data_IF_010413491868
#
_entry.id   IF_010413491868
#
_cell.length_a   1.000
_cell.length_b   1.000
_cell.length_c   1.000
_cell.angle_alpha   90.00
_cell.angle_beta   90.00
_cell.angle_gamma   90.00
#
_symmetry.space_group_name_H-M   'P 1'
#
loop_
_entity.id
_entity.type
_entity.pdbx_description
1 polymer ?
#
# COMPACT_ATOMS: atom_id res chain seq x y z
N UNK A 1 -7.41 14.10 16.65
CA UNK A 1 -8.08 13.90 15.64
C UNK A 1 -6.56 13.37 14.66
N UNK A 2 -6.68 11.96 13.99
CA UNK A 2 -5.38 11.77 13.05
C UNK A 2 -6.25 12.28 11.72
N UNK A 3 -4.81 12.73 11.50
CA UNK A 3 -5.26 13.12 9.58
C UNK A 3 -5.39 12.05 8.58
N UNK A 4 -5.18 10.83 8.88
CA UNK A 4 -5.41 9.95 7.83
C UNK A 4 -6.54 9.58 7.89
N UNK A 5 -7.70 9.53 9.26
CA UNK A 5 -9.21 9.51 9.51
C UNK A 5 -10.20 10.25 8.65
N UNK A 6 -9.74 11.59 8.73
CA UNK A 6 -9.78 12.90 8.06
C UNK A 6 -9.58 12.49 6.86
N UNK A 7 -8.42 12.19 5.90
CA UNK A 7 -8.46 12.15 5.04
C UNK A 7 -9.60 10.69 4.05
N UNK A 8 -9.38 9.63 5.44
CA UNK A 8 -10.46 8.71 4.66
C UNK A 8 -11.95 9.08 4.23
N UNK A 9 -12.28 9.24 6.00
CA UNK A 9 -13.57 9.91 6.10
C UNK A 9 -14.07 10.76 4.83
N UNK A 10 -13.26 11.43 3.94
CA UNK A 10 -13.96 12.60 2.63
C UNK A 10 -13.83 12.30 1.71
N UNK A 11 -12.86 11.33 1.78
CA UNK A 11 -12.22 10.27 0.35
C UNK A 11 -14.45 9.62 0.84
N UNK A 12 -14.40 8.57 1.42
CA UNK A 12 -15.61 7.97 1.67
C UNK A 12 -16.51 8.47 1.41
N UNK A 13 -16.97 9.32 1.86
CA UNK A 13 -18.19 10.44 2.31
C UNK A 13 -18.40 10.93 0.20
N UNK A 14 -17.19 11.77 -0.47
CA UNK A 14 -17.05 12.15 -1.05
C UNK A 14 -17.72 11.22 -2.36
N UNK A 15 -17.12 10.11 -2.30
CA UNK A 15 -17.21 8.92 -3.13
C UNK A 15 -18.99 8.34 -3.11
N UNK A 16 -19.33 8.39 -2.00
CA UNK A 16 -20.79 7.60 -1.52
C UNK A 16 -21.60 8.82 -2.37
N UNK A 17 -21.39 10.13 -2.26
CA UNK A 17 -22.34 11.11 -2.60
C UNK A 17 -22.02 11.26 -4.07
N UNK A 18 -21.29 11.60 -4.25
CA UNK A 18 -20.65 11.81 -6.12
C UNK A 18 -19.72 11.17 -6.89
N UNK A 19 -19.61 9.87 -6.74
CA UNK A 19 -19.28 8.44 -7.57
C UNK A 19 -19.92 8.18 -8.15
N UNK A 20 -20.02 7.47 -9.39
CA UNK A 20 -20.38 6.75 -10.33
C UNK A 20 -20.85 5.36 -10.27
N UNK A 21 -21.99 5.27 -9.77
CA UNK A 21 -22.49 3.42 -9.98
C UNK A 21 -22.40 2.71 -11.09
N UNK A 22 -21.12 1.50 -11.10
CA UNK A 22 -20.95 0.25 -12.40
C UNK A 22 -22.53 0.07 -12.50
N UNK A 23 -23.50 -0.17 -12.14
CA UNK A 23 -24.91 -0.92 -11.93
C UNK A 23 -25.10 -1.64 -12.71
N UNK A 24 -24.83 -1.16 -14.26
CA UNK A 24 -25.55 -0.88 -15.34
C UNK A 24 -24.13 -2.15 -16.40
N UNK A 25 -23.51 -2.14 -15.76
CA UNK A 25 -21.68 -2.35 -16.24
C UNK A 25 -21.63 -4.25 -16.13
N UNK A 26 -21.17 -4.61 -17.04
CA UNK A 26 -20.71 -5.80 -16.55
C UNK A 26 -19.36 -5.68 -16.46
N UNK A 27 -19.11 -5.99 -15.25
CA UNK A 27 -17.98 -5.89 -14.28
C UNK A 27 -17.25 -7.46 -13.73
N UNK A 28 -16.11 -7.35 -13.77
CA UNK A 28 -15.49 -9.01 -13.91
C UNK A 28 -15.67 -9.64 -12.23
N UNK A 29 -15.59 -8.40 -11.10
CA UNK A 29 -15.10 -8.75 -9.75
C UNK A 29 -16.74 -9.52 -9.44
N UNK A 30 -16.73 -11.12 -8.35
CA UNK A 30 -17.93 -11.35 -8.21
C UNK A 30 -17.92 -11.54 -6.26
N UNK A 31 -18.89 -11.66 -5.97
CA UNK A 31 -18.95 -11.93 -4.60
C UNK A 31 -18.99 -13.68 -4.49
N UNK A 32 -19.06 -14.35 -3.25
CA UNK A 32 -18.54 -15.72 -2.99
C UNK A 32 -19.82 -16.56 -3.02
N UNK A 33 -21.62 -15.77 -3.46
CA UNK A 33 -22.25 -16.29 -3.80
C UNK A 33 -22.43 -15.99 -5.69
N UNK A 34 -21.59 -15.72 -6.23
CA UNK A 34 -21.46 -15.81 -7.63
C UNK A 34 -22.08 -14.43 -8.60
N UNK A 35 -22.68 -13.86 -7.22
CA UNK A 35 -23.10 -12.27 -8.08
C UNK A 35 -22.45 -11.35 -8.29
N UNK A 36 -22.48 -10.28 -8.98
CA UNK A 36 -22.19 -9.53 -9.51
C UNK A 36 -21.32 -8.35 -8.45
N UNK A 37 -20.12 -8.20 -8.32
CA UNK A 37 -19.52 -7.12 -7.17
C UNK A 37 -19.81 -5.99 -7.82
N UNK A 38 -20.59 -4.94 -7.71
CA UNK A 38 -20.64 -3.67 -8.02
C UNK A 38 -19.84 -2.54 -7.48
N UNK A 39 -19.92 -1.30 -7.91
CA UNK A 39 -19.21 -0.74 -6.96
C UNK A 39 -19.70 0.98 -7.32
N UNK A 40 -19.52 2.12 -6.68
CA UNK A 40 -19.71 3.61 -6.70
C UNK A 40 -17.75 3.83 -6.58
N UNK A 41 -17.82 4.71 -7.77
CA UNK A 41 -16.28 5.17 -7.52
C UNK A 41 -16.13 6.44 -7.96
N UNK A 42 -15.01 7.46 -7.72
CA UNK A 42 -14.60 8.10 -8.43
C UNK A 42 -12.78 8.39 -8.66
N UNK A 43 -12.55 8.56 -9.98
CA UNK A 43 -11.92 9.07 -10.88
C UNK A 43 -10.64 9.97 -9.93
N UNK A 44 -9.37 9.77 -9.87
CA UNK A 44 -8.14 11.23 -9.61
C UNK A 44 -8.43 11.13 -8.15
N UNK A 45 -8.42 10.26 -7.28
CA UNK A 45 -7.92 10.86 -6.36
C UNK A 45 -6.53 10.98 -5.92
N UNK A 46 -6.25 12.49 -4.93
CA UNK A 46 -4.85 12.40 -4.27
C UNK A 46 -4.27 13.13 -2.86
N UNK A 47 -4.31 11.93 -2.04
CA UNK A 47 -3.66 11.60 -0.31
C UNK A 47 -2.58 12.21 -0.20
N UNK A 48 -2.20 13.01 0.52
CA UNK A 48 -1.02 13.66 0.90
C UNK A 48 -0.58 13.37 2.90
N UNK A 49 -0.04 12.78 3.12
CA UNK A 49 0.35 12.36 4.32
C UNK A 49 1.99 12.70 4.54
N UNK A 50 1.70 13.95 5.53
CA UNK A 50 3.47 14.30 6.10
C UNK A 50 3.40 13.37 7.17
N UNK A 51 4.77 12.16 6.94
CA UNK A 51 5.17 11.50 8.26
C UNK A 51 6.40 12.18 8.60
N UNK A 52 6.33 13.45 8.76
CA UNK A 52 7.25 14.38 10.07
C UNK A 52 6.23 14.56 10.91
N UNK A 53 4.84 14.87 10.49
CA UNK A 53 3.43 14.93 11.58
C UNK A 53 3.00 14.31 12.81
N UNK A 54 2.94 12.88 11.48
CA UNK A 54 1.85 11.83 12.24
C UNK A 54 2.14 10.61 11.07
N UNK A 55 1.83 9.61 11.83
CA UNK A 55 1.91 7.86 11.47
C UNK A 55 0.75 7.85 10.86
N UNK A 56 0.24 7.27 9.34
CA UNK A 56 -1.22 7.84 8.95
C UNK A 56 -1.77 6.15 8.68
N UNK A 57 -2.12 5.74 9.64
CA UNK A 57 -2.84 4.97 10.62
C UNK A 57 -4.21 5.08 10.86
N UNK A 58 -5.04 4.63 10.50
CA UNK A 58 -6.60 4.36 10.67
C UNK A 58 -6.87 4.39 12.36
N UNK A 59 -7.72 5.10 13.03
CA UNK A 59 -8.11 4.74 14.52
C UNK A 59 -9.52 4.40 14.15
N UNK A 60 -10.24 4.92 13.53
CA UNK A 60 -11.58 4.78 13.46
C UNK A 60 -11.79 3.22 12.95
N UNK A 61 -11.06 2.57 12.76
CA UNK A 61 -11.07 1.22 12.45
C UNK A 61 -9.92 0.93 12.46
N UNK A 62 -9.38 -0.40 13.17
CA UNK A 62 -8.26 -1.12 13.13
C UNK A 62 -7.65 -1.94 11.67
N UNK A 63 -6.48 -0.96 11.66
CA UNK A 63 -5.60 -1.42 10.51
C UNK A 63 -4.65 -2.43 11.24
N UNK A 64 -4.54 -4.02 10.92
CA UNK A 64 -3.32 -4.98 10.91
C UNK A 64 -2.47 -4.81 10.49
N UNK A 65 -1.34 -4.02 11.64
CA UNK A 65 -0.21 -3.17 11.79
C UNK A 65 0.68 -4.59 11.14
N UNK A 66 1.13 -5.61 11.35
CA UNK A 66 2.36 -6.11 11.53
C UNK A 66 1.80 -7.04 10.47
N UNK A 67 0.68 -7.35 9.82
CA UNK A 67 0.22 -7.57 8.69
C UNK A 67 0.97 -7.09 7.72
N UNK A 68 0.24 -5.81 7.70
CA UNK A 68 0.98 -4.77 6.53
C UNK A 68 2.54 -4.75 6.40
N UNK A 69 3.20 -4.97 7.64
CA UNK A 69 4.86 -4.29 7.50
C UNK A 69 5.35 -5.83 7.06
N UNK A 70 4.38 -7.47 7.35
CA UNK A 70 5.05 -8.70 6.79
C UNK A 70 4.82 -8.71 5.44
N UNK A 71 3.63 -7.96 4.72
CA UNK A 71 3.50 -8.70 3.16
C UNK A 71 4.64 -7.44 2.88
N UNK A 72 4.83 -5.59 3.51
CA UNK A 72 5.59 -5.10 2.52
C UNK A 72 6.87 -6.05 2.81
N UNK A 73 7.60 -6.56 3.67
CA UNK A 73 8.66 -7.35 3.99
C UNK A 73 8.71 -8.00 2.71
N UNK A 74 7.98 -9.30 2.30
CA UNK A 74 7.71 -10.10 1.36
C UNK A 74 7.74 -9.62 -0.12
N UNK A 75 7.35 -8.32 -0.22
CA UNK A 75 7.32 -7.76 -1.59
C UNK A 75 8.30 -7.15 -1.57
N UNK A 76 8.84 -6.32 -0.86
CA UNK A 76 10.16 -5.38 -1.37
C UNK A 76 11.64 -6.04 -0.60
N UNK A 77 11.57 -6.75 0.25
CA UNK A 77 12.85 -7.16 0.83
C UNK A 77 13.29 -8.78 0.45
N UNK A 78 12.08 -10.23 0.51
CA UNK A 78 12.51 -11.58 0.35
C UNK A 78 11.96 -10.99 -1.74
N UNK A 79 11.54 -10.03 -2.33
CA UNK A 79 11.05 -10.22 -3.72
C UNK A 79 10.68 -11.21 -4.06
N UNK A 80 9.62 -11.86 -3.12
CA UNK A 80 8.50 -13.10 -3.36
C UNK A 80 7.23 -13.13 -4.00
N UNK A 81 6.86 -14.05 -4.79
CA UNK A 81 5.90 -14.62 -5.37
C UNK A 81 5.32 -15.79 -4.63
N UNK A 82 5.97 -16.51 -3.35
CA UNK A 82 5.28 -17.78 -3.10
C UNK A 82 4.42 -17.13 -1.84
N UNK A 83 3.16 -17.39 -1.66
CA UNK A 83 2.59 -17.34 -0.43
C UNK A 83 3.26 -18.33 0.82
N UNK A 84 3.30 -19.02 0.51
CA UNK A 84 4.06 -19.92 1.93
C UNK A 84 4.92 -19.13 2.96
N UNK A 85 5.41 -17.58 2.32
CA UNK A 85 6.87 -16.71 2.91
C UNK A 85 6.42 -15.38 3.49
N UNK A 86 4.82 -15.53 3.69
CA UNK A 86 4.20 -14.93 4.34
C UNK A 86 3.21 -15.20 5.10
N UNK A 87 3.06 -15.11 6.23
CA UNK A 87 2.45 -15.31 7.85
C UNK A 87 0.65 -14.63 7.64
N UNK A 88 0.74 -14.01 6.80
CA UNK A 88 -1.21 -14.12 6.90
C UNK A 88 -1.83 -14.86 5.61
N UNK A 89 -2.64 -14.61 5.16
CA UNK A 89 -3.88 -15.50 4.09
C UNK A 89 -4.53 -14.25 3.24
N UNK A 90 -3.80 -13.58 3.35
CA UNK A 90 -4.43 -12.29 2.66
C UNK A 90 -4.20 -12.67 1.02
N UNK A 91 -3.41 -13.08 0.42
CA UNK A 91 -2.77 -13.66 -0.93
C UNK A 91 -3.92 -15.09 -0.95
N UNK A 92 -4.17 -16.04 -0.31
CA UNK A 92 -4.29 -17.42 -0.39
C UNK A 92 -5.85 -17.89 -1.55
N UNK A 93 -6.44 -16.33 -2.43
CA UNK A 93 -7.63 -16.27 -3.68
C UNK A 93 -6.56 -16.32 -4.13
N UNK A 94 -5.72 -15.85 -4.42
CA UNK A 94 -4.73 -15.26 -5.76
C UNK A 94 -3.94 -16.52 -6.23
N UNK A 95 -3.47 -17.23 -5.30
CA UNK A 95 -2.38 -18.11 -5.10
C UNK A 95 -2.88 -19.30 -6.20
N UNK A 96 -1.42 -20.00 -7.05
CA UNK A 96 -2.09 -21.46 -7.79
C UNK A 96 -1.68 -22.33 -6.18
N UNK A 97 -1.66 -23.67 -6.86
CA UNK A 97 -1.67 -25.18 -5.82
C UNK A 97 0.03 -24.73 -5.66
N UNK A 98 0.74 -24.34 -6.11
CA UNK A 98 2.35 -24.38 -5.84
C UNK A 98 2.73 -23.06 -4.62
N UNK A 99 1.76 -22.50 -4.52
CA UNK A 99 1.31 -21.32 -3.32
C UNK A 99 2.43 -20.00 -4.39
N UNK A 100 2.16 -20.11 -5.47
CA UNK A 100 2.22 -18.55 -6.03
C UNK A 100 1.36 -17.72 -6.94
N UNK A 101 1.48 -16.67 -6.84
CA UNK A 101 1.06 -15.29 -7.20
C UNK A 101 1.36 -14.96 -8.91
N UNK A 102 2.20 -15.95 -9.25
CA UNK A 102 2.43 -15.65 -10.50
C UNK A 102 3.96 -14.41 -10.48
N UNK A 103 4.17 -14.08 -11.64
CA UNK A 103 5.03 -13.26 -12.25
C UNK A 103 4.95 -11.24 -11.15
N UNK A 104 3.79 -12.02 -10.60
CA UNK A 104 3.54 -10.26 -10.08
C UNK A 104 4.07 -9.56 -8.70
N UNK A 105 4.15 -8.74 -8.21
CA UNK A 105 4.68 -7.92 -7.02
C UNK A 105 6.05 -7.86 -6.65
N UNK A 106 6.88 -8.76 -5.25
CA UNK A 106 7.71 -8.94 -5.69
C UNK A 106 8.75 -9.32 -6.62
N UNK A 107 8.17 -10.28 -7.23
CA UNK A 107 9.19 -11.23 -8.20
C UNK A 107 9.89 -9.69 -9.28
N UNK A 108 8.36 -8.89 -9.60
CA UNK A 108 8.92 -7.56 -10.66
C UNK A 108 9.68 -7.24 -10.01
N UNK A 109 9.77 -6.89 -8.75
CA UNK A 109 10.93 -5.75 -8.21
C UNK A 109 12.16 -6.73 -8.13
N UNK A 110 12.73 -7.90 -7.97
CA UNK A 110 13.72 -8.62 -8.21
C UNK A 110 14.37 -8.99 -9.42
N UNK A 111 13.48 -8.68 -10.41
CA UNK A 111 13.96 -8.98 -11.73
C UNK A 111 15.39 -8.01 -11.59
N UNK A 112 16.74 -8.47 -12.50
CA UNK A 112 17.51 -7.85 -12.73
C UNK A 112 18.03 -7.16 -13.93
N UNK A 113 17.76 -5.71 -13.99
CA UNK A 113 18.51 -5.34 -14.84
C UNK A 113 19.17 -4.04 -15.26
N UNK A 114 19.91 -3.92 -16.80
CA UNK A 114 21.14 -3.61 -17.06
C UNK A 114 21.18 -2.17 -16.65
N UNK A 115 21.83 -1.41 -15.92
CA UNK A 115 22.44 -0.19 -15.42
C UNK A 115 23.33 0.17 -16.58
N UNK A 116 23.66 1.94 -16.39
CA UNK A 116 24.90 1.51 -16.79
C UNK A 116 26.03 2.06 -15.76
N UNK A 117 25.61 1.75 -14.95
CA UNK A 117 26.69 1.36 -13.14
C UNK A 117 26.81 0.08 -13.38
N UNK A 118 26.07 -0.97 -13.37
CA UNK A 118 25.65 -1.90 -13.50
C UNK A 118 24.47 -3.04 -13.44
N UNK A 119 24.58 -3.94 -12.95
CA UNK A 119 23.41 -4.73 -12.74
C UNK A 119 22.68 -4.80 -11.87
N UNK A 120 21.29 -4.18 -11.35
CA UNK A 120 21.00 -3.96 -9.96
C UNK A 120 18.85 -4.60 -10.09
N UNK A 121 18.50 -4.85 -9.11
CA UNK A 121 16.77 -5.06 -9.08
C UNK A 121 16.33 -3.54 -9.06
N UNK A 122 15.03 -3.55 -8.96
CA UNK A 122 14.60 -2.47 -8.80
C UNK A 122 14.92 -1.75 -7.68
N UNK A 123 14.91 -2.50 -6.19
CA UNK A 123 15.00 -2.20 -4.80
C UNK A 123 16.82 -1.44 -4.80
N UNK A 124 17.32 -2.59 -4.89
CA UNK A 124 19.23 -2.29 -4.64
C UNK A 124 19.56 -0.46 -5.59
N UNK A 125 18.63 -0.89 -6.93
CA UNK A 125 18.71 0.66 -7.80
C UNK A 125 18.07 1.91 -7.05
N UNK A 126 16.96 1.50 -6.33
CA UNK A 126 16.67 2.89 -5.59
C UNK A 126 17.50 3.29 -4.12
N UNK A 127 17.85 2.24 -3.88
CA UNK A 127 19.51 2.00 -2.69
C UNK A 127 20.84 2.95 -3.04
N UNK A 128 20.88 2.42 -4.17
CA UNK A 128 22.12 2.63 -4.84
C UNK A 128 22.00 4.40 -5.25
N UNK A 129 20.79 4.95 -6.32
CA UNK A 129 20.35 6.22 -6.33
C UNK A 129 20.20 7.18 -4.80
N UNK A 130 19.58 6.77 -4.18
CA UNK A 130 19.62 7.68 -2.94
C UNK A 130 21.06 7.87 -2.00
N UNK A 131 22.27 6.83 -2.44
CA UNK A 131 23.44 7.18 -1.90
C UNK A 131 24.05 7.84 -2.57
N UNK A 132 24.30 7.48 -3.97
CA UNK A 132 25.50 7.95 -5.10
C UNK A 132 24.57 9.39 -5.65
N UNK A 133 23.45 9.20 -5.61
CA UNK A 133 22.68 10.02 -6.94
C UNK A 133 21.23 11.00 -6.61
N UNK A 134 21.25 11.46 -5.26
CA UNK A 134 20.15 11.79 -4.69
C UNK A 134 19.42 12.78 -5.19
N UNK A 135 20.04 13.67 -5.87
CA UNK A 135 19.17 14.79 -7.19
C UNK A 135 18.68 14.17 -8.06
N UNK A 136 18.77 12.85 -8.33
CA UNK A 136 18.42 12.10 -9.65
C UNK A 136 16.38 11.98 -9.56
N UNK A 137 16.24 12.63 -10.36
CA UNK A 137 14.82 12.70 -10.99
C UNK A 137 14.04 11.27 -11.60
N UNK A 138 15.00 10.17 -11.17
CA UNK A 138 14.81 8.88 -11.94
C UNK A 138 14.91 7.94 -11.13
N UNK A 139 14.73 8.02 -9.91
CA UNK A 139 14.28 7.25 -8.53
C UNK A 139 12.95 6.88 -8.77
N UNK A 140 12.59 5.59 -8.94
CA UNK A 140 11.35 4.79 -9.57
C UNK A 140 11.76 3.76 -9.54
N UNK A 141 10.21 3.05 -9.09
CA UNK A 141 10.17 1.37 -9.38
C UNK A 141 8.66 1.38 -10.14
N UNK A 142 8.83 0.39 -10.93
CA UNK A 142 7.36 0.13 -11.62
C UNK A 142 7.35 -1.61 -11.56
N UNK A 143 6.23 -2.23 -11.33
CA UNK A 143 6.11 -3.62 -11.31
C UNK A 143 5.38 -3.85 -12.46
N UNK A 144 4.03 -2.83 -12.79
CA UNK A 144 3.36 -3.24 -13.82
C UNK A 144 4.15 -3.60 -15.61
N UNK A 145 4.28 -4.85 -15.74
CA UNK A 145 5.06 -5.18 -16.77
C UNK A 145 4.35 -5.60 -17.67
N UNK A 146 4.01 -5.18 -19.08
CA UNK A 146 2.89 -5.46 -19.71
C UNK A 146 3.85 -6.84 -20.46
N UNK A 147 4.69 -7.50 -20.28
CA UNK A 147 5.25 -8.71 -20.81
C UNK A 147 5.24 -9.75 -20.23
N UNK A 148 4.95 -9.52 -18.51
CA UNK A 148 4.35 -10.54 -18.02
C UNK A 148 2.94 -10.62 -17.53
N UNK A 149 2.12 -9.49 -17.52
CA UNK A 149 0.90 -9.73 -17.32
C UNK A 149 -0.16 -10.95 -17.62
N UNK A 150 -0.24 -12.04 -18.51
CA UNK A 150 -0.12 -13.00 -18.65
C UNK A 150 0.02 -13.82 -17.56
N UNK A 151 1.26 -13.81 -16.70
CA UNK A 151 1.82 -14.82 -16.02
C UNK A 151 1.30 -14.38 -14.81
N UNK A 152 0.51 -13.27 -14.61
CA UNK A 152 0.01 -12.82 -12.99
C UNK A 152 -1.41 -13.20 -12.92
N UNK A 153 -1.28 -14.07 -11.60
CA UNK A 153 -2.59 -14.41 -10.95
C UNK A 153 -3.56 -12.73 -10.45
N UNK A 154 -2.90 -11.64 -10.08
CA UNK A 154 -3.14 -10.62 -9.80
C UNK A 154 -2.75 -9.15 -10.95
N UNK A 155 -2.77 -8.46 -11.27
CA UNK A 155 -2.31 -7.68 -11.57
C UNK A 155 -2.00 -6.24 -10.47
N UNK A 156 -0.74 -6.42 -10.24
CA UNK A 156 -0.52 -4.64 -9.60
C UNK A 156 -1.71 -3.84 -9.92
N UNK A 157 -2.14 -3.28 -8.78
CA UNK A 157 -2.87 -2.22 -8.23
C UNK A 157 -1.94 -1.33 -7.56
N UNK A 158 -1.53 -1.22 -6.93
CA UNK A 158 -0.29 -0.41 -6.18
C UNK A 158 1.32 -0.80 -7.14
N UNK A 159 1.32 -0.13 -8.55
CA UNK A 159 2.06 -0.12 -9.07
C UNK A 159 3.82 0.38 -9.69
N UNK A 160 3.74 1.42 -9.38
CA UNK A 160 4.83 2.84 -9.31
C UNK A 160 5.10 3.43 -7.92
N UNK A 161 6.10 3.58 -7.67
CA UNK A 161 6.48 4.35 -6.45
C UNK A 161 8.26 5.22 -7.27
N UNK A 162 7.47 6.70 -6.98
CA UNK A 162 8.42 7.96 -7.52
C UNK A 162 9.23 8.17 -6.17
N UNK A 163 10.47 8.52 -5.93
CA UNK A 163 11.00 9.17 -5.01
C UNK A 163 11.87 10.16 -5.24
N UNK A 164 11.79 11.70 -4.39
CA UNK A 164 12.57 12.37 -4.58
C UNK A 164 13.11 13.02 -3.00
N UNK A 165 14.30 13.40 -3.70
CA UNK A 165 15.22 13.99 -1.91
C UNK A 165 14.78 15.47 -2.75
N UNK A 166 14.26 16.08 -1.20
CA UNK A 166 14.18 17.97 -1.35
C UNK A 166 14.86 17.90 0.06
N UNK A 167 16.20 18.44 0.08
CA UNK A 167 17.01 18.88 1.14
C UNK A 167 17.74 18.09 1.76
N UNK A 168 17.57 17.40 2.70
CA UNK A 168 17.48 15.68 3.70
C UNK A 168 16.23 15.33 3.44
N UNK A 169 15.19 15.01 2.67
CA UNK A 169 13.81 14.60 3.45
C UNK A 169 13.72 14.23 1.70
N UNK A 170 13.45 12.80 2.12
CA UNK A 170 12.58 11.82 0.94
C UNK A 170 11.04 11.71 1.19
N UNK A 171 11.28 12.34 -0.14
CA UNK A 171 9.47 12.47 -0.67
C UNK A 171 8.91 11.11 -1.42
N UNK A 172 7.69 10.71 -1.41
CA UNK A 172 7.46 9.64 -2.10
C UNK A 172 5.94 10.00 -2.72
N UNK A 173 5.77 8.93 -4.32
CA UNK A 173 4.53 9.16 -5.12
C UNK A 173 3.99 7.73 -5.35
N UNK A 174 3.05 7.14 -4.65
CA UNK A 174 2.76 6.10 -4.79
C UNK A 174 1.67 6.37 -5.88
N UNK A 175 1.59 5.40 -6.84
CA UNK A 175 0.63 5.77 -8.06
C UNK A 175 -0.09 4.34 -8.03
N UNK A 176 -1.52 4.36 -7.57
CA UNK A 176 -2.26 3.23 -8.11
C UNK A 176 -3.12 3.08 -8.74
N UNK A 177 -3.69 2.00 -10.12
CA UNK A 177 -4.54 2.37 -10.57
C UNK A 177 -6.18 2.02 -10.24
N UNK A 178 -5.98 1.33 -9.29
CA UNK A 178 -7.43 0.84 -8.79
C UNK A 178 -7.02 0.41 -6.69
N UNK A 179 -8.19 0.89 -6.46
CA UNK A 179 -8.30 1.26 -4.85
C UNK A 179 -9.86 0.84 -4.25
N UNK A 180 -9.62 -0.79 -3.36
CA UNK A 180 -10.32 -1.16 -2.66
C UNK A 180 -10.44 0.21 -1.76
N UNK A 181 -11.61 0.84 -1.09
CA UNK A 181 -11.37 2.07 -0.19
C UNK A 181 -11.66 1.51 1.01
N UNK A 182 -12.39 0.29 1.13
CA UNK A 182 -12.70 0.08 2.49
C UNK A 182 -11.55 -1.10 3.05
N UNK A 183 -10.88 -2.11 2.07
CA UNK A 183 -10.08 -3.34 2.30
C UNK A 183 -8.18 -2.41 2.38
N UNK A 184 -8.09 -2.42 0.87
CA UNK A 184 -6.76 -1.79 0.98
C UNK A 184 -6.60 -0.46 1.15
N UNK A 185 -6.82 0.65 0.84
CA UNK A 185 -6.82 1.80 1.15
C UNK A 185 -5.77 2.16 2.51
N UNK A 186 -6.26 2.20 3.41
CA UNK A 186 -5.21 1.87 4.43
C UNK A 186 -4.20 1.19 4.97
N UNK A 187 -4.15 0.21 4.24
CA UNK A 187 -3.66 -0.86 4.07
C UNK A 187 -2.61 -0.45 3.02
N UNK A 188 -2.48 -0.07 2.18
CA UNK A 188 -1.60 0.16 0.88
C UNK A 188 -0.37 1.39 1.76
N UNK A 189 -1.61 2.49 2.37
CA UNK A 189 -1.07 3.65 2.90
C UNK A 189 -0.03 3.07 4.42
N UNK A 190 -0.70 2.77 5.01
CA UNK A 190 0.51 1.85 5.42
C UNK A 190 2.19 1.48 5.87
N UNK A 191 1.40 0.33 4.33
CA UNK A 191 2.60 0.00 4.13
C UNK A 191 3.67 0.96 3.07
N UNK A 192 3.31 1.54 2.35
CA UNK A 192 4.45 2.76 1.54
C UNK A 192 4.60 4.02 2.45
N UNK A 193 3.70 4.20 3.46
CA UNK A 193 4.67 5.04 4.59
C UNK A 193 6.21 4.37 5.33
N UNK A 194 5.50 3.13 6.05
CA UNK A 194 6.80 2.42 6.54
C UNK A 194 7.72 2.15 5.10
N UNK A 195 7.94 2.00 4.34
CA UNK A 195 8.19 1.59 2.89
C UNK A 195 9.84 2.94 3.05
N UNK A 196 8.89 4.64 2.60
CA UNK A 196 9.38 5.53 2.77
C UNK A 196 10.67 5.62 4.01
N UNK A 197 9.82 5.55 5.28
CA UNK A 197 10.71 5.17 6.65
C UNK A 197 11.91 4.59 6.39
N UNK A 198 12.02 3.41 5.88
CA UNK A 198 13.17 2.14 5.50
C UNK A 198 14.06 3.26 4.68
N UNK A 199 13.61 3.34 3.33
CA UNK A 199 14.51 4.11 2.55
C UNK A 199 15.05 5.33 2.91
N UNK A 200 14.59 6.28 3.70
CA UNK A 200 15.05 7.66 4.22
C UNK A 200 15.97 6.82 5.80
N UNK A 201 15.98 5.89 6.65
CA UNK A 201 16.50 5.58 7.49
C UNK A 201 18.20 5.03 6.65
N UNK A 202 17.80 4.18 6.10
CA UNK A 202 19.24 3.32 5.68
C UNK A 202 20.26 4.51 4.70
N UNK A 203 19.55 5.62 4.19
CA UNK A 203 20.01 6.41 3.29
C UNK A 203 20.64 7.62 3.84
N UNK A 204 20.29 7.60 5.21
CA UNK A 204 20.57 8.90 6.11
C UNK A 204 19.47 9.98 6.40
N UNK A 205 18.36 9.89 5.64
CA UNK A 205 17.33 11.22 5.30
C UNK A 205 16.52 11.13 6.10
N UNK A 206 15.43 12.41 6.27
CA UNK A 206 14.18 12.18 6.82
C UNK A 206 13.09 11.72 5.89
N UNK A 207 12.43 10.94 6.61
CA UNK A 207 10.79 10.52 5.65
C UNK A 207 10.11 11.46 5.65
N UNK A 208 9.73 11.58 4.82
CA UNK A 208 8.95 13.25 4.23
C UNK A 208 7.34 13.19 3.79
N UNK A 209 6.95 13.78 2.78
CA UNK A 209 5.26 13.14 2.49
C UNK A 209 5.06 11.79 1.60
N UNK A 210 4.18 11.32 1.84
CA UNK A 210 3.94 10.08 0.74
C UNK A 210 2.65 10.76 0.50
N UNK A 211 2.26 10.75 -1.30
CA UNK A 211 1.67 11.40 -2.02
C UNK A 211 0.88 9.97 -2.61
N UNK A 212 -0.01 9.60 -2.05
CA UNK A 212 -1.14 8.41 -2.72
C UNK A 212 -2.27 8.96 -4.05
N UNK A 213 -1.90 8.45 -5.23
CA UNK A 213 -2.38 8.78 -6.41
C UNK A 213 -3.16 7.73 -6.92
N UNK A 214 -4.75 7.86 -6.59
CA UNK A 214 -5.14 6.57 -7.49
C UNK A 214 -6.46 6.98 -7.86
N UNK A 215 -5.85 6.49 -9.79
CA UNK A 215 -6.89 6.55 -10.41
C UNK A 215 -8.63 5.76 -10.41
N UNK A 216 -8.72 5.04 -9.92
CA UNK A 216 -10.21 4.15 -10.02
C UNK A 216 -10.29 4.04 -8.22
N UNK A 217 -10.72 4.95 -7.39
CA UNK A 217 -11.14 4.71 -6.07
C UNK A 217 -12.51 4.38 -5.76
N UNK A 218 -12.63 2.78 -5.14
CA UNK A 218 -14.02 2.58 -5.06
C UNK A 218 -14.53 1.72 -3.73
N UNK A 219 -15.88 2.14 -4.26
CA UNK A 219 -16.51 1.47 -2.51
C UNK A 219 -17.13 -0.16 -3.00
N UNK A 220 -17.40 -0.98 -3.04
CA UNK A 220 -18.32 -2.24 -2.96
C UNK A 220 -19.30 -2.03 -2.70
N UNK A 221 -20.44 -2.21 -3.03
CA UNK A 221 -22.13 -2.49 -2.66
C UNK A 221 -22.21 -2.69 -1.58
N UNK A 222 -21.78 -4.08 -1.26
CA UNK A 222 -22.14 -4.30 0.32
C UNK A 222 -21.30 -4.10 1.30
N UNK A 223 -20.04 -3.49 0.68
CA UNK A 223 -19.19 -2.52 1.68
C UNK A 223 -19.72 -1.04 2.07
N UNK A 224 -20.98 -0.64 1.90
CA UNK A 224 -21.54 0.89 1.66
C UNK A 224 -22.24 0.90 3.53
N UNK A 225 -23.15 -0.41 4.02
CA UNK A 225 -23.09 -0.40 5.08
C UNK A 225 -22.37 -0.32 6.01
N UNK A 226 -21.10 -1.08 6.01
CA UNK A 226 -20.17 -0.83 6.87
C UNK A 226 -19.12 0.42 6.73
N UNK A 227 -19.17 1.14 5.73
CA UNK A 227 -18.40 2.21 5.67
C UNK A 227 -19.30 3.44 6.56
N UNK A 228 -20.71 3.14 6.00
CA UNK A 228 -21.62 4.34 6.88
C UNK A 228 -21.29 4.32 8.64
N UNK A 229 -21.15 2.41 9.00
CA UNK A 229 -20.65 2.60 10.64
C UNK A 229 -19.40 3.17 10.69
N UNK A 230 -18.62 2.73 10.02
CA UNK A 230 -17.01 3.39 10.38
C UNK A 230 -16.68 4.93 10.80
N UNK A 231 -17.86 5.26 9.13
CA UNK A 231 -17.90 6.86 9.67
C UNK A 231 -18.09 7.53 10.62
N UNK A 232 -19.18 6.64 11.97
CA UNK A 232 -19.77 7.27 13.29
C UNK A 232 -19.13 6.87 13.79
N UNK A 233 -17.84 6.18 13.86
CA UNK A 233 -17.18 5.65 15.22
C UNK A 233 -16.29 6.98 15.79
N UNK A 234 -15.82 6.52 16.87
CA UNK A 234 -14.95 7.57 17.17
C UNK A 234 -13.36 7.71 16.65
N UNK A 235 -12.88 8.75 16.49
CA UNK A 235 -11.38 9.60 16.15
C UNK A 235 -10.53 9.47 16.99
N UNK A 236 -9.62 8.15 17.32
CA UNK A 236 -8.69 9.03 17.99
C UNK A 236 -7.33 9.15 17.58
N UNK A 237 -6.36 10.15 19.07
CA UNK A 237 -5.27 10.50 18.02
C UNK A 237 -3.79 9.54 17.34
N UNK A 238 -4.04 9.88 16.53
CA UNK A 238 -2.30 9.50 15.89
C UNK A 238 -1.46 8.21 16.44
N UNK A 239 -1.34 7.54 16.67
CA UNK A 239 -0.03 6.52 17.17
C UNK A 239 1.20 7.05 17.02
N UNK A 240 1.78 6.72 17.75
CA UNK A 240 3.73 7.09 17.42
C UNK A 240 4.56 5.60 16.60
N UNK A 241 5.06 5.90 15.59
CA UNK A 241 5.64 4.95 15.02
C UNK A 241 6.85 4.97 15.35
N UNK A 242 7.46 3.99 16.17
CA UNK A 242 8.98 3.46 16.90
C UNK A 242 9.70 2.65 15.40
N UNK A 243 10.62 3.18 15.22
CA UNK A 243 11.55 2.13 14.63
C UNK A 243 12.72 2.13 15.25
N UNK A 244 13.65 0.78 14.97
CA UNK A 244 14.72 0.53 15.17
C UNK A 244 15.78 1.20 14.68
N UNK A 245 16.20 2.73 15.35
CA UNK A 245 17.56 3.22 14.74
C UNK A 245 18.74 2.77 14.55
N UNK A 246 18.92 1.75 15.22
CA UNK A 246 20.16 1.11 15.12
C UNK A 246 20.32 -0.28 13.14
N UNK A 247 19.39 -0.03 12.84
CA UNK A 247 19.34 -0.59 11.33
C UNK A 247 19.68 0.27 10.30
N UNK A 248 21.17 -0.26 10.15
CA UNK A 248 21.17 0.59 8.27
C UNK A 248 21.28 -0.05 7.40
N UNK A 249 20.73 -1.28 7.20
CA UNK A 249 20.99 -2.06 6.01
C UNK A 249 19.27 -2.20 5.72
N UNK A 250 18.52 -2.38 4.38
CA UNK A 250 17.66 -1.99 4.34
C UNK A 250 16.45 -3.70 4.47
N UNK A 251 17.67 -4.84 4.22
CA UNK A 251 17.23 -6.66 4.17
C UNK A 251 17.29 -6.62 5.58
N UNK A 252 18.09 -5.78 6.31
CA UNK A 252 18.36 -5.90 8.04
C UNK A 252 16.84 -5.75 8.70
N UNK A 253 15.41 -4.81 8.29
CA UNK A 253 14.17 -4.26 8.91
C UNK A 253 13.28 -5.89 9.01
N UNK A 254 13.01 -6.29 10.12
CA UNK A 254 12.01 -7.10 10.62
C UNK A 254 10.70 -6.59 11.06
N UNK A 255 9.73 -7.13 11.41
CA UNK A 255 8.11 -6.73 11.29
C UNK A 255 8.19 -6.23 12.64
N UNK A 256 9.27 -6.87 13.45
CA UNK A 256 8.99 -6.41 14.69
C UNK A 256 10.71 -4.99 15.27
N UNK A 257 10.83 -4.63 14.01
CA UNK A 257 11.99 -3.61 14.01
C UNK A 257 10.83 -2.05 13.82
N UNK A 258 9.31 -2.37 13.65
CA UNK A 258 8.16 -1.66 13.96
C UNK A 258 7.13 -1.77 15.10
N UNK A 259 7.30 -0.29 15.88
CA UNK A 259 6.36 -0.54 17.11
C UNK A 259 5.12 0.50 16.93
N UNK A 260 4.28 0.54 17.04
CA UNK A 260 3.15 1.70 17.68
C UNK A 260 3.11 1.57 18.68
N UNK A 261 3.02 2.93 19.15
CA UNK A 261 2.63 3.55 20.94
C UNK A 261 1.60 4.13 20.60
N UNK A 262 0.59 4.08 22.09
CA UNK A 262 -0.66 4.76 21.93
C UNK A 262 -1.78 4.77 20.58
N UNK A 263 -1.61 3.29 20.56
CA UNK A 263 -2.45 3.26 19.22
C UNK A 263 -4.18 2.34 19.88
N UNK A 264 -5.03 3.69 20.15
CA UNK A 264 -6.39 3.15 20.14
C UNK A 264 -6.86 3.21 18.76
N UNK A 265 -7.93 2.64 18.91
CA UNK A 265 -8.83 2.11 17.55
C UNK A 265 -9.94 1.40 17.80
N UNK A 266 -11.06 1.67 16.90
CA UNK A 266 -12.04 0.92 16.82
C UNK A 266 -12.35 -0.09 16.21
N UNK A 267 -12.85 -1.51 16.76
CA UNK A 267 -12.96 -2.93 16.52
C UNK A 267 -14.23 -2.82 15.45
N UNK A 268 -14.18 -3.31 14.03
CA UNK A 268 -15.41 -3.91 13.10
C UNK A 268 -15.60 -5.33 13.75
N UNK A 269 -16.55 -5.93 14.39
CA UNK A 269 -17.29 -6.90 14.72
C UNK A 269 -17.85 -7.51 13.92
N UNK A 270 -17.27 -7.19 12.74
CA UNK A 270 -18.48 -7.94 11.04
C UNK A 270 -17.18 -7.94 10.63
N UNK A 271 -17.50 -9.31 9.58
CA UNK A 271 -16.79 -9.75 8.55
C UNK A 271 -17.07 -9.07 6.96
N UNK A 272 -15.75 -8.71 6.52
CA UNK A 272 -15.60 -7.73 5.43
C UNK A 272 -15.81 -8.39 4.65
N UNK A 273 -16.85 -8.74 3.39
CA UNK A 273 -16.83 -9.83 2.49
C UNK A 273 -15.64 -9.08 1.25
N UNK A 274 -15.16 -10.39 0.78
CA UNK A 274 -14.26 -10.05 -0.33
C UNK A 274 -14.83 -10.33 -1.84
N UNK A 275 -14.97 -9.07 -2.76
CA UNK A 275 -15.28 -9.64 -4.17
C UNK A 275 -14.13 -10.39 -5.31
N UNK A 276 -13.92 -11.21 -5.29
CA UNK A 276 -12.45 -11.62 -6.11
C UNK A 276 -13.02 -11.81 -7.89
#
# INVERSE_FOLDING_TARGET
MSRADEIFAQNMQDIMDNGFWDTDLNVRPKWEDGTPAHTVKKFGIVNRYNLQEEFPILTMRRTAFKSCVDELLWIWQKKSNNIHELNSHIWDSWADETGSIGKAYGYQLGVKHQYKEGEFDQVDRVLYDLKHNPASRRIMTNIYNFQDLHEMNLYPCAYSMTFNVTGDTLNGILNQRSNDMLTANNWNVVQYAILLIMFAQVSGLKAGELVHVIADAHIYDRHIPLVKEILENPRHKAPKLIVDESITNFYDFTVDSFKLVDYEYEKLDKKIPVAI
#
